data_IF_267025054069
#
_entry.id   IF_267025054069
#
_cell.length_a   1.000
_cell.length_b   1.000
_cell.length_c   1.000
_cell.angle_alpha   90.00
_cell.angle_beta   90.00
_cell.angle_gamma   90.00
#
_symmetry.space_group_name_H-M   'P 1'
#
loop_
_entity.id
_entity.type
_entity.pdbx_description
1 polymer ?
#
# COMPACT_ATOMS: atom_id res chain seq x y z
N UNK A 1 23.09 -49.61 -14.62
CA UNK A 1 22.54 -48.90 -12.82
C UNK A 1 22.13 -47.58 -14.26
N UNK A 2 21.29 -47.15 -14.14
CA UNK A 2 20.74 -45.78 -14.34
C UNK A 2 20.39 -44.69 -13.26
N UNK A 3 21.25 -43.77 -12.67
CA UNK A 3 20.80 -43.39 -11.45
C UNK A 3 19.98 -42.37 -11.54
N UNK A 4 18.55 -42.29 -11.32
CA UNK A 4 17.30 -41.68 -11.78
C UNK A 4 17.92 -40.06 -10.61
N UNK A 5 17.97 -39.10 -11.10
CA UNK A 5 18.33 -37.94 -10.43
C UNK A 5 16.76 -37.59 -10.09
N UNK A 6 16.24 -37.39 -9.35
CA UNK A 6 15.11 -36.60 -8.84
C UNK A 6 14.92 -35.32 -9.12
N UNK A 7 13.98 -35.29 -9.78
CA UNK A 7 14.05 -33.78 -10.52
C UNK A 7 14.15 -32.56 -9.25
N UNK A 8 15.31 -31.56 -8.86
CA UNK A 8 15.16 -30.25 -7.83
C UNK A 8 14.05 -29.75 -8.55
N UNK A 9 13.16 -30.08 -7.08
CA UNK A 9 11.90 -29.37 -7.22
C UNK A 9 12.54 -27.83 -6.95
N UNK A 10 11.39 -26.90 -8.01
CA UNK A 10 11.80 -25.89 -8.42
C UNK A 10 11.31 -25.21 -6.99
N UNK A 11 11.99 -24.09 -6.24
CA UNK A 11 11.64 -23.54 -5.30
C UNK A 11 10.65 -22.50 -5.60
N UNK A 12 10.13 -22.06 -6.58
CA UNK A 12 9.25 -21.38 -7.06
C UNK A 12 8.14 -21.58 -7.82
N UNK A 13 7.89 -22.93 -7.57
CA UNK A 13 6.58 -23.96 -8.39
C UNK A 13 5.71 -23.40 -7.05
N UNK A 14 4.63 -22.32 -7.55
CA UNK A 14 3.71 -22.60 -6.93
C UNK A 14 3.27 -22.97 -5.44
N UNK A 15 3.32 -22.03 -4.74
CA UNK A 15 2.38 -21.71 -2.70
C UNK A 15 1.39 -20.51 -3.97
N UNK A 16 0.33 -21.00 -3.25
CA UNK A 16 -0.88 -19.70 -3.09
C UNK A 16 -0.37 -19.32 -1.96
N UNK A 17 0.31 -17.77 -2.81
CA UNK A 17 0.87 -16.59 -1.73
C UNK A 17 0.13 -16.36 -0.34
N UNK A 18 0.36 -17.44 0.69
CA UNK A 18 -0.18 -16.88 1.59
C UNK A 18 0.12 -15.12 2.23
N UNK A 19 -1.28 -14.76 2.09
CA UNK A 19 -1.25 -13.34 2.45
C UNK A 19 -0.56 -12.76 3.33
N UNK A 20 -0.37 -13.52 4.55
CA UNK A 20 0.59 -12.94 5.75
C UNK A 20 2.19 -13.20 5.47
N UNK A 21 2.43 -14.41 4.22
CA UNK A 21 3.79 -14.51 4.00
C UNK A 21 4.48 -13.45 3.40
N UNK A 22 3.16 -12.91 2.25
CA UNK A 22 3.35 -11.81 1.34
C UNK A 22 3.62 -10.70 2.00
N UNK A 23 2.89 -10.40 3.08
CA UNK A 23 2.95 -8.80 3.48
C UNK A 23 4.41 -8.86 4.38
N UNK A 24 5.41 -10.33 4.90
CA UNK A 24 6.18 -10.01 5.58
C UNK A 24 7.30 -9.78 5.02
N UNK A 25 7.14 -10.47 3.64
CA UNK A 25 7.98 -10.24 2.34
C UNK A 25 8.17 -8.50 1.93
N UNK A 26 7.12 -7.65 2.07
CA UNK A 26 6.62 -6.38 1.80
C UNK A 26 7.44 -5.66 3.17
N UNK A 27 7.18 -6.34 4.02
CA UNK A 27 8.21 -5.75 5.18
C UNK A 27 9.32 -5.33 5.45
N UNK A 28 9.82 -6.55 4.52
CA UNK A 28 11.50 -6.77 5.03
C UNK A 28 11.57 -6.09 3.69
N UNK A 29 11.23 -6.07 2.15
CA UNK A 29 11.16 -4.79 1.45
C UNK A 29 11.28 -3.41 1.77
N UNK A 30 10.83 -3.40 2.87
CA UNK A 30 10.53 -1.80 3.70
C UNK A 30 9.62 -1.42 2.28
N UNK A 31 8.39 -1.69 1.58
CA UNK A 31 7.23 -1.22 0.67
C UNK A 31 6.01 -1.41 1.16
N UNK A 32 5.54 -0.66 0.96
CA UNK A 32 3.38 -1.02 0.97
C UNK A 32 3.20 -2.34 1.12
N UNK A 33 2.32 -2.64 1.84
CA UNK A 33 1.63 -3.95 1.53
C UNK A 33 0.79 -3.87 0.42
N UNK A 34 0.76 -4.71 -0.40
CA UNK A 34 -0.19 -5.31 -1.93
C UNK A 34 -0.98 -6.35 -1.19
N UNK A 35 -1.94 -6.36 -2.19
CA UNK A 35 -2.93 -7.81 -1.82
C UNK A 35 -2.62 -8.52 -2.39
N UNK A 36 -1.27 -8.94 -3.40
CA UNK A 36 -0.75 -9.88 -3.89
C UNK A 36 0.21 -8.98 -4.77
N UNK A 37 1.32 -10.00 -5.01
CA UNK A 37 2.76 -9.52 -5.33
C UNK A 37 1.99 -8.87 -6.66
N UNK A 38 2.90 -7.30 -6.75
CA UNK A 38 2.75 -6.10 -8.02
C UNK A 38 1.41 -6.27 -8.39
N UNK A 39 0.40 -6.13 -7.78
CA UNK A 39 -0.84 -6.13 -7.95
C UNK A 39 -1.23 -4.65 -7.29
N UNK A 40 -2.51 -4.11 -6.11
CA UNK A 40 -2.75 -2.89 -5.81
C UNK A 40 -2.38 -2.88 -4.54
N UNK A 41 -2.00 -1.82 -4.13
CA UNK A 41 -1.56 -1.27 -2.74
C UNK A 41 -3.14 -1.97 -1.49
N UNK A 42 -2.58 -2.18 -0.35
CA UNK A 42 -3.73 -2.43 0.16
C UNK A 42 -4.08 -1.20 1.04
N UNK A 43 -5.55 -1.08 0.59
CA UNK A 43 -5.82 0.13 1.27
C UNK A 43 -6.82 -0.43 2.63
N UNK A 44 -7.34 0.78 4.06
CA UNK A 44 -7.79 0.64 4.82
C UNK A 44 -9.37 -0.24 4.89
N UNK A 45 -10.25 0.19 3.29
CA UNK A 45 -11.36 -0.54 3.26
C UNK A 45 -10.94 -1.98 3.04
N UNK A 46 -9.82 -2.49 2.62
CA UNK A 46 -9.80 -4.40 2.43
C UNK A 46 -9.85 -4.48 3.85
N UNK A 47 -8.90 -4.20 5.39
CA UNK A 47 -9.30 -4.81 6.48
C UNK A 47 -10.63 -4.96 6.83
N UNK A 48 -10.98 -3.24 6.78
CA UNK A 48 -12.16 -3.02 7.71
C UNK A 48 -13.75 -3.83 6.65
N UNK A 49 -13.62 -3.84 5.28
CA UNK A 49 -14.61 -5.02 4.50
C UNK A 49 -14.15 -6.19 4.95
N UNK A 50 -13.27 -6.77 5.32
CA UNK A 50 -12.97 -8.19 5.05
C UNK A 50 -12.27 -8.45 3.56
N UNK A 51 -11.71 -8.13 2.78
CA UNK A 51 -11.06 -8.16 1.50
C UNK A 51 -10.07 -9.14 2.19
N UNK A 52 -8.99 -8.48 3.38
CA UNK A 52 -8.22 -9.08 4.21
C UNK A 52 -9.14 -9.89 5.38
N UNK A 53 -9.32 -10.73 5.31
CA UNK A 53 -10.13 -11.66 6.41
C UNK A 53 -9.01 -12.45 7.22
N UNK A 54 -7.98 -13.23 6.96
CA UNK A 54 -7.28 -13.99 7.44
C UNK A 54 -6.19 -13.32 8.43
N UNK A 55 -6.33 -14.09 9.61
CA UNK A 55 -6.22 -13.76 10.81
C UNK A 55 -4.41 -13.49 10.87
N UNK A 56 -3.70 -14.33 9.95
CA UNK A 56 -2.31 -14.28 10.31
C UNK A 56 -1.81 -13.09 9.39
N UNK A 57 -3.01 -12.75 7.84
CA UNK A 57 -2.55 -11.80 7.10
C UNK A 57 -2.58 -10.31 7.80
N UNK A 58 -3.88 -10.29 9.00
CA UNK A 58 -4.22 -8.74 9.48
C UNK A 58 -2.99 -8.74 10.43
N UNK A 59 -2.92 -9.84 11.29
CA UNK A 59 -1.51 -9.79 12.30
C UNK A 59 -0.08 -9.26 11.19
N UNK A 60 -0.41 -9.58 10.49
CA UNK A 60 1.30 -9.48 9.99
C UNK A 60 1.15 -7.94 9.43
N UNK A 61 -0.24 -7.59 8.90
CA UNK A 61 -0.55 -6.35 8.08
C UNK A 61 -0.31 -5.19 9.15
N UNK A 62 -1.10 -5.30 10.65
CA UNK A 62 -0.92 -4.75 11.98
C UNK A 62 0.94 -4.60 12.20
N UNK A 63 1.62 -5.62 11.72
CA UNK A 63 3.40 -5.34 12.29
C UNK A 63 3.84 -5.11 11.63
N UNK A 64 3.74 -5.10 10.09
CA UNK A 64 4.90 -4.71 9.38
C UNK A 64 4.39 -3.69 8.07
N UNK A 65 2.83 -2.73 8.36
CA UNK A 65 2.56 -1.83 7.60
C UNK A 65 3.29 -0.83 7.81
N UNK A 66 3.51 0.05 6.39
CA UNK A 66 4.98 1.21 6.78
C UNK A 66 3.35 2.37 6.74
N UNK A 67 2.13 1.96 6.75
CA UNK A 67 0.87 3.12 6.22
C UNK A 67 0.17 3.10 7.89
N UNK A 68 -0.13 3.74 8.44
CA UNK A 68 -0.36 3.62 10.02
C UNK A 68 -1.75 3.54 9.72
N UNK A 69 -2.57 3.74 8.91
CA UNK A 69 -3.49 4.04 8.64
C UNK A 69 -4.24 2.47 8.45
N UNK A 70 -3.14 2.04 7.80
CA UNK A 70 -3.38 0.49 7.08
C UNK A 70 -3.11 -0.29 8.15
N UNK A 71 -2.03 -0.15 8.84
CA UNK A 71 -1.65 -0.83 10.24
C UNK A 71 -2.64 -0.55 11.67
N UNK A 72 -3.34 0.48 11.91
CA UNK A 72 -4.09 0.90 12.83
C UNK A 72 -5.68 -0.39 11.96
N UNK A 73 -5.71 -0.15 10.73
CA UNK A 73 -7.34 -0.53 10.08
C UNK A 73 -7.37 -2.35 10.42
N UNK A 74 -6.36 -2.82 10.00
CA UNK A 74 -5.98 -4.42 10.74
C UNK A 74 -5.94 -4.66 12.14
N UNK A 75 -5.50 -4.04 12.77
CA UNK A 75 -6.35 -4.05 14.61
C UNK A 75 -7.48 -4.45 14.81
N UNK A 76 -8.25 -3.86 14.21
CA UNK A 76 -10.14 -3.74 14.83
C UNK A 76 -10.58 -4.98 14.11
N UNK A 77 -10.50 -5.66 13.56
CA UNK A 77 -10.96 -7.01 13.12
C UNK A 77 -10.45 -8.09 14.22
N UNK A 78 -8.90 -8.07 14.22
CA UNK A 78 -8.32 -8.63 15.41
C UNK A 78 -9.09 -8.07 16.89
N UNK A 79 -8.91 -7.24 16.64
CA UNK A 79 -9.67 -6.38 18.47
C UNK A 79 -11.58 -6.88 18.32
N UNK A 80 -12.06 -7.27 17.54
CA UNK A 80 -13.75 -7.35 16.99
C UNK A 80 -13.85 -9.33 17.43
N UNK A 81 -12.17 -9.72 17.43
CA UNK A 81 -12.61 -11.72 17.24
C UNK A 81 -11.71 -11.78 18.60
N UNK A 82 -11.21 -10.74 19.21
CA UNK A 82 -10.79 -11.36 20.70
C UNK A 82 -12.15 -10.61 21.75
N UNK A 83 -12.81 -9.83 21.32
CA UNK A 83 -13.79 -9.07 21.93
C UNK A 83 -14.97 -10.58 22.07
N UNK A 84 -15.07 -11.02 21.61
CA UNK A 84 -16.27 -12.22 21.29
C UNK A 84 -15.63 -14.07 21.56
N UNK A 85 -14.60 -14.10 21.80
CA UNK A 85 -14.27 -14.98 22.61
C UNK A 85 -14.81 -15.72 23.81
N UNK A 86 -14.18 -17.01 24.26
CA UNK A 86 -14.84 -16.95 25.82
C UNK A 86 -13.62 -16.43 26.62
N UNK A 87 -13.24 -16.25 27.44
CA UNK A 87 -12.51 -15.43 28.32
C UNK A 87 -11.23 -16.17 28.79
N UNK A 88 -11.31 -18.14 28.46
CA UNK A 88 -10.64 -18.99 28.06
C UNK A 88 -9.61 -19.09 27.08
N UNK A 89 -9.90 -18.76 25.82
CA UNK A 89 -9.33 -18.46 24.61
C UNK A 89 -9.04 -16.89 24.26
N UNK A 90 -9.07 -16.22 25.24
CA UNK A 90 -8.13 -14.20 25.04
C UNK A 90 -7.05 -14.50 25.47
N UNK A 91 -6.41 -15.27 26.07
CA UNK A 91 -4.74 -14.92 26.53
C UNK A 91 -4.18 -15.70 24.88
N UNK A 92 -4.51 -16.23 24.16
CA UNK A 92 -3.91 -16.02 22.65
C UNK A 92 -3.60 -15.23 21.54
N UNK A 93 -5.37 -13.86 22.02
CA UNK A 93 -4.94 -12.74 21.91
C UNK A 93 -4.32 -11.87 22.49
N UNK A 94 -4.31 -11.95 23.49
CA UNK A 94 -3.30 -11.11 24.31
C UNK A 94 -1.97 -10.93 23.95
N UNK A 95 -1.59 -12.29 24.22
CA UNK A 95 -0.18 -12.85 22.92
C UNK A 95 0.00 -11.89 21.79
N UNK A 96 -1.03 -12.08 21.11
CA UNK A 96 -0.98 -11.65 19.77
C UNK A 96 -0.81 -10.11 19.36
N UNK A 97 -1.42 -9.50 20.55
CA UNK A 97 -1.38 -8.03 20.60
C UNK A 97 0.01 -7.70 21.27
N UNK A 98 0.65 -7.86 22.45
CA UNK A 98 1.53 -8.13 22.98
C UNK A 98 2.97 -8.09 21.93
N UNK A 99 2.97 -9.32 20.99
CA UNK A 99 3.64 -9.58 20.02
C UNK A 99 3.47 -8.01 19.04
N UNK A 100 2.68 -7.60 18.53
CA UNK A 100 2.33 -6.25 18.12
C UNK A 100 2.68 -5.53 18.55
N UNK A 101 2.52 -4.96 19.88
CA UNK A 101 3.35 -4.14 20.80
C UNK A 101 4.69 -3.91 20.81
N UNK A 102 4.94 -5.39 21.20
CA UNK A 102 6.86 -5.62 20.88
C UNK A 102 7.64 -5.37 19.44
N UNK A 103 6.71 -5.38 18.27
CA UNK A 103 7.84 -5.42 16.85
C UNK A 103 6.64 -4.37 16.16
N UNK A 104 5.42 -4.08 15.79
CA UNK A 104 5.04 -3.26 15.11
C UNK A 104 5.70 -2.07 14.53
N UNK A 105 6.08 -1.60 13.33
CA UNK A 105 7.01 -1.18 12.68
C UNK A 105 6.62 0.76 13.05
N UNK A 106 4.99 0.80 13.16
CA UNK A 106 4.53 2.25 13.74
C UNK A 106 4.03 2.07 15.43
N UNK A 107 4.55 3.45 15.75
CA UNK A 107 4.62 3.66 17.80
C UNK A 107 3.24 3.86 17.56
N UNK A 108 2.36 4.09 16.90
CA UNK A 108 0.88 4.78 17.16
C UNK A 108 0.27 3.20 17.29
N UNK A 109 0.46 2.52 16.27
CA UNK A 109 0.15 0.97 16.55
C UNK A 109 0.64 -0.08 18.02
N UNK A 110 1.57 0.56 18.10
CA UNK A 110 2.21 0.02 19.53
C UNK A 110 1.47 0.19 20.67
N UNK A 111 1.62 1.55 20.93
CA UNK A 111 0.60 2.09 22.18
C UNK A 111 -0.88 1.62 21.83
N UNK A 112 -1.46 1.51 20.89
CA UNK A 112 -2.86 1.28 20.47
C UNK A 112 -2.80 -0.40 21.25
N UNK A 113 -1.76 -1.06 20.96
CA UNK A 113 -2.30 -2.64 21.19
C UNK A 113 -1.71 -3.02 22.31
N UNK A 114 -1.43 -2.22 23.06
CA UNK A 114 -0.41 -1.76 24.84
C UNK A 114 -2.55 -1.65 25.16
N UNK A 115 -2.76 -0.27 24.71
CA UNK A 115 -4.28 0.39 25.21
C UNK A 115 -5.56 -1.18 25.10
N UNK A 116 -5.42 -1.76 24.32
CA UNK A 116 -6.11 -2.62 23.71
C UNK A 116 -6.01 -3.97 24.59
N UNK A 117 -4.68 -4.54 24.95
CA UNK A 117 -4.63 -5.00 26.44
C UNK A 117 -5.09 -4.96 27.60
N UNK A 118 -4.94 -3.58 27.88
CA UNK A 118 -4.85 -2.88 28.90
C UNK A 118 -6.48 -2.81 29.42
N UNK A 119 -7.42 -2.65 28.31
CA UNK A 119 -8.74 -2.34 28.28
C UNK A 119 -9.93 -3.85 28.28
N UNK A 120 -8.97 -4.57 27.93
CA UNK A 120 -8.96 -6.24 28.11
C UNK A 120 -10.25 -6.45 27.19
N UNK A 121 -9.98 -6.38 25.82
CA UNK A 121 -10.81 -5.73 24.47
C UNK A 121 -12.01 -5.46 24.76
N UNK A 122 -12.13 -4.64 25.23
CA UNK A 122 -13.69 -3.95 25.68
C UNK A 122 -14.27 -3.42 24.46
N UNK A 123 -15.62 -3.45 24.16
CA UNK A 123 -16.10 -2.67 22.69
C UNK A 123 -16.29 -1.52 22.77
N UNK A 124 -16.42 -0.66 23.98
CA UNK A 124 -15.94 0.84 24.23
C UNK A 124 -14.94 0.99 23.63
N UNK A 125 -13.49 0.59 24.09
CA UNK A 125 -12.32 0.79 23.29
C UNK A 125 -12.10 0.29 21.83
N UNK A 126 -12.77 -0.51 21.07
CA UNK A 126 -13.15 -0.45 19.80
C UNK A 126 -13.35 0.28 19.24
N UNK A 127 -14.49 0.93 19.68
CA UNK A 127 -15.27 1.74 18.99
C UNK A 127 -14.66 3.26 19.01
N UNK A 128 -13.86 3.70 20.17
CA UNK A 128 -12.69 4.27 20.11
C UNK A 128 -11.73 4.52 19.12
N UNK A 129 -11.31 3.05 18.80
CA UNK A 129 -10.00 2.84 17.67
C UNK A 129 -10.78 3.03 16.24
N UNK A 130 -11.81 2.81 16.13
CA UNK A 130 -12.93 3.29 14.59
C UNK A 130 -13.13 4.29 14.37
N UNK A 131 -13.51 4.97 15.68
CA UNK A 131 -13.71 6.55 15.52
C UNK A 131 -12.43 7.06 15.49
N UNK A 132 -11.48 6.86 15.69
CA UNK A 132 -10.00 7.55 15.92
C UNK A 132 -9.69 7.56 14.09
N UNK A 133 -9.47 5.93 14.01
CA UNK A 133 -9.43 5.47 12.32
C UNK A 133 -10.44 6.45 11.29
N UNK A 134 -11.50 6.13 11.74
CA UNK A 134 -12.65 6.78 10.80
C UNK A 134 -12.95 8.03 10.46
N UNK A 135 -12.61 8.66 12.00
CA UNK A 135 -12.33 10.61 11.96
C UNK A 135 -11.13 11.02 10.69
N UNK A 136 -10.30 10.34 10.90
CA UNK A 136 -8.85 10.57 10.55
C UNK A 136 -9.11 9.91 8.78
N UNK A 137 -9.88 9.49 8.54
CA UNK A 137 -9.47 8.51 7.01
C UNK A 137 -11.35 9.65 6.58
N UNK A 138 -11.97 9.48 7.09
CA UNK A 138 -13.33 10.04 6.24
C UNK A 138 -13.23 11.85 6.19
N UNK A 139 -12.31 12.52 6.88
CA UNK A 139 -12.26 13.72 6.01
C UNK A 139 -11.26 13.79 4.86
N UNK A 140 -10.17 13.03 4.70
CA UNK A 140 -8.98 13.05 3.37
C UNK A 140 -9.99 12.28 2.84
N UNK A 141 -11.08 11.21 2.63
CA UNK A 141 -11.60 10.77 1.72
C UNK A 141 -12.20 11.45 1.06
N UNK A 142 -13.06 12.41 1.37
CA UNK A 142 -13.60 13.90 1.37
C UNK A 142 -12.87 14.76 0.23
N UNK A 143 -11.96 15.04 0.60
CA UNK A 143 -11.43 15.80 0.36
C UNK A 143 -10.22 15.33 -1.14
N UNK A 144 -10.16 13.70 -1.41
CA UNK A 144 -10.57 13.16 -2.25
C UNK A 144 -11.24 13.10 -3.48
N UNK A 145 -12.56 12.71 -2.72
CA UNK A 145 -13.80 12.87 -3.58
C UNK A 145 -13.55 14.45 -4.42
N UNK A 146 -13.42 15.44 -3.45
CA UNK A 146 -13.38 16.90 -4.12
C UNK A 146 -12.48 17.15 -5.47
N UNK A 147 -11.18 16.30 -5.32
CA UNK A 147 -10.42 16.29 -5.95
C UNK A 147 -10.33 15.29 -7.39
N UNK A 148 -10.88 14.54 -7.37
CA UNK A 148 -11.93 13.87 -8.20
C UNK A 148 -12.62 14.91 -9.61
N UNK A 149 -13.47 15.85 -8.65
CA UNK A 149 -14.03 16.85 -9.47
C UNK A 149 -13.06 17.68 -9.92
N UNK A 150 -11.83 18.49 -9.65
CA UNK A 150 -10.88 18.93 -9.94
C UNK A 150 -9.91 18.13 -11.47
N UNK A 151 -9.76 17.21 -11.45
CA UNK A 151 -10.05 16.01 -12.42
C UNK A 151 -10.46 16.45 -13.77
N UNK A 152 -12.00 16.12 -13.33
CA UNK A 152 -13.21 16.34 -13.96
C UNK A 152 -12.86 17.70 -14.65
N UNK A 153 -12.54 18.91 -14.41
CA UNK A 153 -12.62 20.02 -14.43
C UNK A 153 -11.00 20.23 -15.42
N UNK A 154 -9.84 19.87 -15.52
CA UNK A 154 -9.03 19.31 -15.96
C UNK A 154 -9.03 18.84 -17.38
N UNK A 155 -9.97 17.60 -17.74
CA UNK A 155 -10.48 17.03 -18.58
C UNK A 155 -11.49 17.71 -19.71
N UNK A 156 -12.39 18.44 -18.86
CA UNK A 156 -13.34 19.48 -19.69
C UNK A 156 -12.48 20.48 -19.78
N UNK A 157 -10.92 20.85 -19.64
CA UNK A 157 -10.59 22.21 -20.40
C UNK A 157 -10.95 23.51 -19.66
N UNK A 158 -11.46 22.81 -18.28
CA UNK A 158 -12.48 24.48 -17.25
C UNK A 158 -11.34 24.98 -16.40
N UNK A 159 -9.84 24.43 -16.53
CA UNK A 159 -8.85 24.64 -15.40
C UNK A 159 -7.26 24.87 -16.23
N UNK A 160 -6.59 25.24 -15.81
CA UNK A 160 -5.28 25.53 -16.86
C UNK A 160 -4.47 24.50 -16.70
N UNK A 161 -3.42 23.90 -17.04
CA UNK A 161 -2.30 23.01 -16.14
C UNK A 161 -1.65 23.73 -15.05
N UNK A 162 -1.46 24.84 -14.84
CA UNK A 162 -0.75 24.91 -13.72
C UNK A 162 -1.40 25.22 -12.27
N UNK A 163 -2.82 25.35 -13.25
CA UNK A 163 -4.35 25.66 -11.81
C UNK A 163 -4.28 24.17 -11.49
N UNK A 164 -4.34 23.03 -11.99
CA UNK A 164 -4.34 22.36 -11.95
C UNK A 164 -3.16 21.25 -11.12
N UNK A 165 -1.89 21.85 -10.81
CA UNK A 165 -0.98 21.07 -10.41
C UNK A 165 -1.09 22.07 -9.05
N UNK A 166 -1.35 23.27 -8.88
CA UNK A 166 -1.66 23.76 -7.54
C UNK A 166 -2.54 23.16 -6.94
N UNK A 167 -3.93 22.84 -7.33
CA UNK A 167 -4.68 21.47 -6.99
C UNK A 167 -4.07 20.89 -6.24
N UNK A 168 -3.51 20.40 -7.17
CA UNK A 168 -2.69 18.65 -6.65
C UNK A 168 -2.24 18.89 -5.55
N UNK A 169 -0.67 19.74 -5.64
CA UNK A 169 -0.32 20.14 -4.54
C UNK A 169 -0.74 20.48 -3.04
N UNK A 170 -2.07 21.56 -3.20
CA UNK A 170 -2.76 21.76 -2.55
C UNK A 170 -3.47 20.12 -1.38
N UNK A 171 -4.13 19.32 -2.50
CA UNK A 171 -4.84 18.03 -2.14
C UNK A 171 -3.54 17.23 -1.56
N UNK A 172 -2.32 16.94 -1.99
CA UNK A 172 -1.43 16.26 -1.59
C UNK A 172 -1.41 16.61 -0.20
N UNK A 173 -0.84 18.27 0.41
CA UNK A 173 -0.40 18.15 1.77
C UNK A 173 -1.61 18.13 2.73
N UNK A 174 -3.34 18.85 2.01
CA UNK A 174 -3.92 18.21 2.80
C UNK A 174 -4.69 16.88 3.18
N UNK A 175 -3.72 15.73 2.32
CA UNK A 175 -4.32 14.03 2.29
C UNK A 175 -3.12 13.31 2.84
N UNK A 176 -1.56 14.42 2.35
CA UNK A 176 -0.77 13.57 2.66
C UNK A 176 -0.39 12.96 4.40
N UNK A 177 -0.32 11.73 4.62
CA UNK A 177 -0.44 11.10 5.99
C UNK A 177 -1.61 10.95 6.42
N UNK A 178 -2.87 11.51 6.10
CA UNK A 178 -4.10 11.47 6.55
C UNK A 178 -5.31 10.13 6.02
N UNK A 179 -4.82 10.03 4.81
CA UNK A 179 -5.22 9.07 3.62
C UNK A 179 -4.37 7.84 3.74
N UNK A 180 -4.84 6.60 3.62
CA UNK A 180 -4.01 5.59 3.14
C UNK A 180 -3.23 6.04 2.00
N UNK A 181 -2.24 5.68 2.49
CA UNK A 181 -1.22 5.94 0.74
C UNK A 181 -1.69 5.16 -0.23
N UNK A 182 -2.20 3.70 -0.49
CA UNK A 182 -3.35 2.62 -1.20
C UNK A 182 -3.92 3.78 -2.09
N UNK A 183 -4.58 4.21 -1.49
CA UNK A 183 -5.91 5.01 -2.29
C UNK A 183 -4.87 6.49 -3.02
N UNK A 184 -4.07 6.83 -2.81
CA UNK A 184 -3.30 8.11 -2.57
C UNK A 184 -2.36 7.18 -4.43
N UNK A 185 -1.96 6.42 -3.88
CA UNK A 185 -0.77 5.79 -5.01
C UNK A 185 -1.89 5.64 -5.95
N UNK A 186 -2.95 4.97 -6.16
CA UNK A 186 -4.09 4.47 -7.35
C UNK A 186 -4.54 5.73 -7.90
N UNK A 187 -4.27 6.72 -7.16
CA UNK A 187 -5.22 8.17 -7.64
C UNK A 187 -4.13 8.71 -9.26
N UNK A 188 -3.17 8.81 -8.60
CA UNK A 188 -1.76 8.71 -9.39
C UNK A 188 -1.35 8.12 -10.07
N UNK A 189 -1.36 6.89 -10.04
CA UNK A 189 -1.28 5.82 -10.99
C UNK A 189 -2.46 6.03 -12.16
N UNK A 190 -3.73 5.82 -11.79
CA UNK A 190 -5.11 6.83 -12.99
C UNK A 190 -4.49 7.66 -13.72
N UNK A 191 -4.19 8.62 -12.66
CA UNK A 191 -3.69 9.95 -13.89
C UNK A 191 -2.70 9.67 -15.06
N UNK A 192 -1.72 8.92 -14.21
CA UNK A 192 -0.48 8.50 -15.77
C UNK A 192 -1.48 7.82 -16.39
N UNK A 193 -1.94 6.80 -16.68
CA UNK A 193 -2.30 6.11 -17.60
C UNK A 193 -3.97 6.29 -18.12
N UNK A 194 -4.37 7.29 -17.66
CA UNK A 194 -5.44 8.36 -18.41
C UNK A 194 -4.98 8.76 -19.67
N UNK A 195 -5.31 8.96 -21.03
CA UNK A 195 -5.50 8.94 -22.22
C UNK A 195 -5.75 10.59 -21.69
N UNK A 196 -6.73 10.65 -21.32
CA UNK A 196 -7.19 12.38 -21.34
C UNK A 196 -6.78 13.32 -20.29
N UNK A 197 -5.59 12.90 -19.62
CA UNK A 197 -4.67 14.20 -18.97
C UNK A 197 -3.50 14.22 -19.75
N UNK A 198 -3.51 15.34 -20.23
CA UNK A 198 -1.86 15.94 -20.75
C UNK A 198 -0.63 15.50 -20.68
N UNK A 199 0.01 14.98 -21.68
CA UNK A 199 1.62 14.50 -21.10
C UNK A 199 2.44 15.76 -20.32
N UNK A 200 2.29 16.79 -20.72
CA UNK A 200 2.39 18.23 -20.19
C UNK A 200 2.18 18.18 -18.24
N UNK A 201 1.28 17.51 -17.95
CA UNK A 201 0.95 17.60 -16.57
C UNK A 201 1.43 16.40 -16.16
N UNK A 202 1.14 15.21 -16.41
CA UNK A 202 1.81 14.38 -15.91
C UNK A 202 3.70 14.23 -15.86
N UNK A 203 4.52 14.66 -16.68
CA UNK A 203 5.60 15.28 -16.78
C UNK A 203 5.55 16.33 -15.75
N UNK A 204 4.92 17.02 -15.16
CA UNK A 204 5.22 18.08 -14.35
C UNK A 204 4.30 17.14 -12.30
N UNK A 205 3.76 16.68 -12.67
CA UNK A 205 3.71 15.33 -11.62
C UNK A 205 4.57 14.47 -11.20
N UNK A 206 5.42 14.07 -12.46
CA UNK A 206 6.54 13.23 -11.64
C UNK A 206 7.43 14.30 -11.28
N UNK A 207 8.14 15.12 -11.93
CA UNK A 207 8.85 16.53 -11.09
C UNK A 207 8.68 16.41 -9.78
N UNK A 208 7.08 17.17 -9.57
CA UNK A 208 6.97 17.21 -7.78
C UNK A 208 7.07 15.70 -7.29
N UNK A 209 6.84 14.33 -7.84
CA UNK A 209 6.94 13.25 -6.85
C UNK A 209 8.20 13.50 -6.40
N UNK A 210 9.62 13.44 -7.16
CA UNK A 210 10.75 13.43 -7.17
C UNK A 210 11.25 14.48 -5.91
N UNK A 211 10.63 15.50 -5.14
CA UNK A 211 10.39 15.91 -3.65
C UNK A 211 10.30 15.56 -3.02
N UNK A 212 9.15 13.97 -3.12
CA UNK A 212 8.67 13.23 -1.74
C UNK A 212 9.37 13.21 -0.83
N UNK A 213 9.49 12.56 0.26
CA UNK A 213 9.88 11.80 1.10
C UNK A 213 10.67 10.37 0.52
N UNK A 214 11.83 9.90 0.66
CA UNK A 214 12.38 8.60 0.38
C UNK A 214 11.59 7.35 -0.10
N UNK A 215 10.76 6.91 0.71
CA UNK A 215 9.80 5.67 0.53
C UNK A 215 8.36 6.07 -0.06
N UNK A 216 7.79 7.38 -0.24
CA UNK A 216 6.90 7.58 -1.17
C UNK A 216 7.24 7.69 -2.56
N UNK A 217 8.35 8.60 -2.95
CA UNK A 217 8.75 8.75 -4.16
C UNK A 217 8.95 7.27 -4.85
N UNK A 218 10.07 6.64 -3.68
CA UNK A 218 10.35 5.25 -4.56
C UNK A 218 9.30 4.52 -4.76
N UNK A 219 8.03 3.94 -4.02
CA UNK A 219 6.97 3.45 -4.31
C UNK A 219 6.59 3.95 -5.63
N UNK A 220 5.62 5.04 -5.41
CA UNK A 220 5.34 5.73 -6.77
C UNK A 220 5.72 6.19 -8.44
N UNK A 221 7.34 6.30 -8.33
CA UNK A 221 8.43 5.82 -9.06
C UNK A 221 8.18 4.79 -9.47
N UNK A 222 8.19 3.58 -8.64
CA UNK A 222 7.90 1.98 -9.23
C UNK A 222 6.97 1.61 -9.99
N UNK A 223 5.70 2.38 -9.34
CA UNK A 223 4.63 2.05 -9.95
C UNK A 223 4.35 2.33 -11.24
N UNK A 224 4.89 3.89 -11.25
CA UNK A 224 5.15 4.71 -12.98
C UNK A 224 6.10 3.90 -14.05
N UNK A 225 6.81 3.43 -12.91
CA UNK A 225 8.14 2.25 -14.23
C UNK A 225 7.56 1.14 -14.65
N UNK A 226 7.22 0.53 -13.34
CA UNK A 226 6.32 -0.76 -13.83
C UNK A 226 5.25 -0.86 -14.57
N UNK A 227 4.55 0.07 -14.95
CA UNK A 227 3.27 0.05 -15.56
C UNK A 227 3.42 0.10 -16.85
N UNK A 228 2.25 -0.53 -17.33
CA UNK A 228 2.50 -1.36 -18.98
C UNK A 228 1.49 -0.64 -20.01
N UNK A 229 1.09 0.41 -19.16
CA UNK A 229 -0.47 1.22 -19.21
C UNK A 229 -0.18 2.75 -19.54
N UNK A 230 1.09 3.38 -18.87
CA UNK A 230 1.41 4.77 -19.00
C UNK A 230 2.29 4.47 -20.23
N UNK A 231 1.98 5.94 -20.46
CA UNK A 231 2.72 6.36 -21.70
C UNK A 231 4.21 6.26 -22.14
N UNK A 232 5.13 5.55 -23.05
CA UNK A 232 6.25 5.34 -23.30
C UNK A 232 7.10 7.16 -22.78
N UNK A 233 6.60 7.86 -23.48
CA UNK A 233 7.53 9.21 -23.46
C UNK A 233 7.40 9.34 -21.75
N UNK A 234 6.51 9.46 -21.28
CA UNK A 234 6.45 9.45 -19.63
C UNK A 234 7.77 8.55 -18.79
N UNK A 235 7.17 7.50 -19.06
CA UNK A 235 8.01 6.62 -18.73
C UNK A 235 10.10 6.35 -18.32
N UNK A 236 9.97 7.07 -20.38
CA UNK A 236 11.74 7.60 -20.28
C UNK A 236 11.93 8.95 -19.95
N UNK A 237 11.05 9.91 -19.74
CA UNK A 237 11.37 11.35 -18.89
C UNK A 237 11.40 10.96 -17.69
N UNK A 238 10.64 9.93 -16.88
CA UNK A 238 11.13 9.88 -15.61
C UNK A 238 12.37 8.97 -15.35
N UNK A 239 12.81 7.85 -16.35
CA UNK A 239 13.78 7.40 -16.60
C UNK A 239 14.76 8.21 -16.13
N UNK A 240 15.12 9.67 -16.93
CA UNK A 240 16.12 10.59 -17.14
C UNK A 240 16.09 11.39 -16.10
N UNK A 241 14.93 11.55 -15.54
CA UNK A 241 14.99 12.62 -14.35
C UNK A 241 15.74 12.06 -12.74
N UNK A 242 15.39 10.02 -12.94
CA UNK A 242 16.27 9.84 -11.85
C UNK A 242 17.35 9.41 -11.77
N UNK A 243 17.85 9.51 -13.12
CA UNK A 243 19.58 9.65 -13.24
C UNK A 243 19.90 11.13 -12.99
N UNK A 244 19.28 12.01 -12.45
CA UNK A 244 20.05 13.78 -12.64
C UNK A 244 19.73 13.91 -10.88
N UNK A 245 18.46 13.46 -10.72
CA UNK A 245 18.31 14.00 -9.24
C UNK A 245 18.08 12.89 -7.86
N UNK A 246 19.01 12.28 -8.35
CA UNK A 246 18.61 10.91 -7.33
C UNK A 246 20.54 10.07 -6.90
N UNK A 247 20.67 9.51 -5.73
CA UNK A 247 21.89 8.99 -5.58
C UNK A 247 22.04 7.22 -6.30
N UNK A 248 22.90 7.02 -6.34
CA UNK A 248 22.95 5.39 -7.27
C UNK A 248 22.40 4.30 -6.39
N UNK A 249 22.15 4.68 -4.99
CA UNK A 249 21.50 3.54 -4.18
C UNK A 249 20.02 3.59 -4.12
N UNK A 250 19.99 4.77 -4.43
CA UNK A 250 17.85 5.24 -4.78
C UNK A 250 17.62 5.16 -5.95
N UNK A 251 18.35 4.83 -7.00
CA UNK A 251 17.93 4.63 -8.24
C UNK A 251 17.90 2.97 -8.48
N UNK A 252 19.03 1.94 -8.31
CA UNK A 252 19.33 0.82 -7.80
C UNK A 252 18.27 0.56 -6.88
N UNK A 253 18.19 1.12 -5.83
CA UNK A 253 16.25 0.54 -5.13
C UNK A 253 15.26 0.48 -6.05
N UNK A 254 15.01 1.54 -6.69
CA UNK A 254 13.83 1.92 -7.26
C UNK A 254 13.73 0.78 -8.80
N UNK A 255 15.12 0.56 -9.62
CA UNK A 255 15.15 0.35 -10.63
C UNK A 255 15.02 -1.76 -10.56
N UNK A 256 15.30 -2.17 -8.83
CA UNK A 256 15.02 -3.22 -8.88
C UNK A 256 13.84 -3.62 -8.66
N UNK A 257 13.02 -3.06 -8.16
CA UNK A 257 11.81 -3.18 -7.33
C UNK A 257 10.97 -2.99 -8.56
N UNK A 258 11.10 -2.36 -9.49
CA UNK A 258 10.60 -1.72 -11.08
C UNK A 258 10.76 -3.37 -11.43
N UNK A 259 11.87 -4.17 -11.63
CA UNK A 259 12.03 -5.23 -11.97
C UNK A 259 11.05 -6.06 -11.52
N UNK A 260 11.23 -6.35 -10.01
CA UNK A 260 10.96 -7.63 -9.32
C UNK A 260 8.93 -7.66 -9.69
N UNK A 261 8.62 -6.40 -9.55
CA UNK A 261 7.16 -5.87 -10.00
C UNK A 261 6.69 -6.08 -11.21
N UNK A 262 8.11 -5.85 -12.18
CA UNK A 262 7.22 -6.33 -13.72
C UNK A 262 7.12 -7.77 -13.62
N UNK A 263 8.18 -8.56 -12.85
CA UNK A 263 8.09 -10.09 -12.95
C UNK A 263 6.86 -10.32 -12.37
N UNK A 264 6.64 -10.28 -11.52
CA UNK A 264 5.25 -10.43 -10.56
C UNK A 264 4.20 -10.28 -11.59
N UNK A 265 4.07 -9.44 -12.12
CA UNK A 265 2.86 -9.23 -13.40
C UNK A 265 3.35 -10.05 -14.69
N UNK A 266 4.33 -10.73 -14.83
CA UNK A 266 4.27 -10.90 -15.75
C UNK A 266 4.19 -12.92 -15.26
N UNK A 267 4.24 -13.27 -13.89
CA UNK A 267 4.12 -14.30 -13.98
C UNK A 267 2.75 -14.70 -13.28
N UNK A 268 1.70 -13.66 -13.24
CA UNK A 268 0.18 -13.66 -13.28
C UNK A 268 -0.27 -13.86 -14.72
N UNK A 269 0.39 -13.82 -15.56
CA UNK A 269 0.25 -14.47 -17.31
C UNK A 269 0.34 -15.25 -17.95
N UNK A 270 1.64 -16.00 -16.84
CA UNK A 270 1.87 -17.41 -17.42
C UNK A 270 1.28 -18.55 -17.98
N UNK A 271 1.25 -19.00 -18.79
CA UNK A 271 0.34 -20.11 -19.19
C UNK A 271 0.22 -21.43 -18.33
N UNK A 272 -0.36 -21.90 -17.13
CA UNK A 272 -0.57 -23.07 -16.88
C UNK A 272 -0.78 -22.97 -15.01
N UNK A 273 -1.17 -21.40 -14.60
CA UNK A 273 -1.52 -21.51 -13.58
C UNK A 273 -2.90 -20.96 -12.81
N UNK A 274 -3.67 -21.38 -11.72
CA UNK A 274 -4.56 -20.78 -11.84
C UNK A 274 -5.07 -19.25 -11.74
N UNK A 275 -6.28 -18.57 -12.20
CA UNK A 275 -5.87 -17.10 -12.11
C UNK A 275 -6.42 -17.18 -10.38
N UNK A 276 -5.69 -16.71 -9.50
CA UNK A 276 -6.69 -16.22 -8.02
C UNK A 276 -7.50 -15.34 -8.69
#
# INVERSE_FOLDING_TARGET
MATTYAPIADPLAARPSDLATHFMECGALNTNLSLAPGERLVITDDLLNGTVGDVAALSMAAIVARDSQVALAAMLPLSVAASKVKPRHRPKYEQLFQLIEETAFDTAVRGSAEAMIAAGFREARIRELAAELGGNVGPARARYRAFLDVIKLLIEKKISEPGFLDEFLDFTRSVAGKLDFGIYALCVDRLFVSPNIPLMVKVSLVREMLKYPPLVRKELLTNLLASNAAPLELVQFAQGELSAGMTRDQITEIVLFTTLKRAWAAQKHAPGRPSI
#
